data_IF_695680479074
#
_entry.id   IF_695680479074
#
_cell.length_a   1.000
_cell.length_b   1.000
_cell.length_c   1.000
_cell.angle_alpha   90.00
_cell.angle_beta   90.00
_cell.angle_gamma   90.00
#
_symmetry.space_group_name_H-M   'P 1'
#
loop_
_entity.id
_entity.type
_entity.pdbx_description
1 polymer ?
#
# COMPACT_ATOMS: atom_id res chain seq x y z
N UNK A 1 -36.47 19.62 -36.37
CA UNK A 1 -35.42 19.06 -36.45
C UNK A 1 -34.62 18.78 -34.84
N UNK A 2 -34.93 18.41 -33.87
CA UNK A 2 -34.14 18.34 -32.41
C UNK A 2 -33.46 17.42 -32.78
N UNK A 3 -31.73 17.62 -32.33
CA UNK A 3 -31.41 16.33 -31.42
C UNK A 3 -30.94 17.70 -29.87
N UNK A 4 -31.05 16.23 -29.11
CA UNK A 4 -30.68 16.97 -27.60
C UNK A 4 -29.36 15.92 -27.47
N UNK A 5 -28.13 16.81 -27.10
CA UNK A 5 -27.01 16.66 -26.39
C UNK A 5 -27.15 16.19 -25.38
N UNK A 6 -27.75 14.91 -25.26
CA UNK A 6 -27.71 14.17 -23.66
C UNK A 6 -26.70 12.92 -23.90
N UNK A 7 -25.90 12.59 -22.48
CA UNK A 7 -25.15 11.31 -22.67
C UNK A 7 -23.42 11.30 -22.80
N UNK A 8 -22.97 11.21 -21.79
CA UNK A 8 -21.57 10.13 -21.22
C UNK A 8 -21.21 11.43 -20.48
N UNK A 9 -21.33 11.75 -19.31
CA UNK A 9 -20.47 11.80 -17.83
C UNK A 9 -20.85 11.02 -16.83
N UNK A 10 -20.21 9.69 -16.34
CA UNK A 10 -20.60 9.11 -15.41
C UNK A 10 -20.44 7.81 -15.78
N UNK A 11 -18.86 7.13 -15.56
CA UNK A 11 -18.31 6.30 -15.42
C UNK A 11 -16.92 6.39 -14.80
N UNK A 12 -16.66 6.95 -14.25
CA UNK A 12 -15.53 6.99 -13.08
C UNK A 12 -15.16 5.64 -12.84
N UNK A 13 -13.95 5.07 -13.33
CA UNK A 13 -13.90 3.32 -12.82
C UNK A 13 -13.75 3.27 -11.68
N UNK A 14 -14.72 2.08 -11.47
CA UNK A 14 -14.81 2.09 -10.01
C UNK A 14 -13.56 1.63 -9.01
N UNK A 15 -12.39 1.28 -9.57
CA UNK A 15 -11.33 1.47 -9.17
C UNK A 15 -10.50 2.53 -8.59
N UNK A 16 -11.35 3.79 -9.33
CA UNK A 16 -10.37 5.09 -8.99
C UNK A 16 -11.64 5.77 -7.71
N UNK A 17 -12.87 5.45 -8.26
CA UNK A 17 -13.66 5.40 -6.72
C UNK A 17 -13.68 5.06 -5.65
N UNK A 18 -12.87 3.52 -5.92
CA UNK A 18 -12.52 3.49 -4.07
C UNK A 18 -11.38 3.39 -3.94
N UNK A 19 -10.25 4.03 -4.72
CA UNK A 19 -8.92 4.45 -4.15
C UNK A 19 -9.37 5.75 -3.89
N UNK A 20 -10.01 6.48 -4.83
CA UNK A 20 -10.39 8.20 -4.09
C UNK A 20 -10.75 8.26 -2.63
N UNK A 21 -11.84 6.99 -2.29
CA UNK A 21 -11.89 6.78 -0.73
C UNK A 21 -11.63 6.53 0.29
N UNK A 22 -10.45 5.49 -0.20
CA UNK A 22 -9.28 5.23 0.44
C UNK A 22 -8.25 6.30 0.87
N UNK A 23 -8.09 7.18 -0.24
CA UNK A 23 -6.93 8.57 -0.15
C UNK A 23 -7.71 9.59 0.85
N UNK A 24 -9.17 9.42 0.64
CA UNK A 24 -9.99 10.59 1.87
C UNK A 24 -9.63 10.35 3.37
N UNK A 25 -10.25 9.11 3.44
CA UNK A 25 -10.46 8.07 4.57
C UNK A 25 -9.10 9.05 5.30
N UNK A 26 -8.02 8.11 4.83
CA UNK A 26 -6.23 8.38 4.68
C UNK A 26 -5.98 9.68 5.83
N UNK A 27 -6.64 10.42 4.81
CA UNK A 27 -6.52 12.14 5.02
C UNK A 27 -7.14 12.48 6.39
N UNK A 28 -8.41 12.03 6.86
CA UNK A 28 -8.70 12.73 8.12
C UNK A 28 -8.78 11.40 9.20
N UNK A 29 -8.11 10.48 8.88
CA UNK A 29 -7.91 9.39 10.42
C UNK A 29 -6.68 9.89 11.15
N UNK A 30 -7.25 10.16 12.68
CA UNK A 30 -6.04 10.56 14.06
C UNK A 30 -5.34 9.16 14.03
N UNK A 31 -4.39 9.75 15.11
CA UNK A 31 -3.32 8.58 15.15
C UNK A 31 -3.67 7.91 16.25
N UNK A 32 -4.50 8.00 17.17
CA UNK A 32 -5.59 7.15 17.92
C UNK A 32 -6.39 6.08 17.50
N UNK A 33 -6.98 6.69 16.15
CA UNK A 33 -7.70 5.50 15.55
C UNK A 33 -7.04 4.79 14.74
N UNK A 34 -5.71 5.25 14.33
CA UNK A 34 -4.80 4.27 13.52
C UNK A 34 -4.34 3.53 14.20
N UNK A 35 -3.77 3.48 15.49
CA UNK A 35 -3.42 2.67 16.45
C UNK A 35 -4.73 1.59 16.51
N UNK A 36 -5.80 1.45 17.01
CA UNK A 36 -7.18 1.02 17.11
C UNK A 36 -6.82 -0.03 15.74
N UNK A 37 -7.07 0.54 14.80
CA UNK A 37 -7.61 -0.23 13.88
C UNK A 37 -6.19 -0.96 13.81
N UNK A 38 -4.80 -1.14 13.93
CA UNK A 38 -3.78 -2.00 13.93
C UNK A 38 -3.99 -2.92 15.19
N UNK A 39 -4.24 -2.44 16.38
CA UNK A 39 -4.91 -3.47 17.18
C UNK A 39 -6.15 -4.54 17.17
N UNK A 40 -7.25 -3.62 16.54
CA UNK A 40 -8.71 -4.29 15.99
C UNK A 40 -8.21 -5.50 14.83
N UNK A 41 -7.39 -5.33 14.11
CA UNK A 41 -6.62 -6.18 12.78
C UNK A 41 -5.94 -7.41 13.47
N UNK A 42 -5.06 -7.06 14.91
CA UNK A 42 -4.55 -8.47 15.24
C UNK A 42 -6.06 -9.40 15.87
N UNK A 43 -6.77 -8.18 16.55
CA UNK A 43 -7.46 -9.22 17.27
C UNK A 43 -8.61 -10.26 16.20
N UNK A 44 -9.00 -9.72 15.16
CA UNK A 44 -9.85 -10.12 13.97
C UNK A 44 -9.30 -11.16 13.42
N UNK A 45 -7.69 -10.92 13.08
CA UNK A 45 -6.82 -12.31 12.36
C UNK A 45 -6.32 -13.25 13.88
N UNK A 46 -6.05 -12.88 14.68
CA UNK A 46 -6.07 -13.86 15.99
C UNK A 46 -7.29 -14.69 16.27
N UNK A 47 -8.64 -14.59 16.09
CA UNK A 47 -9.76 -14.87 16.22
C UNK A 47 -9.87 -15.62 14.68
N UNK A 48 -9.51 -15.14 13.96
CA UNK A 48 -9.98 -15.94 12.17
C UNK A 48 -9.11 -17.17 12.30
N UNK A 49 -7.29 -17.28 12.90
CA UNK A 49 -6.52 -17.85 12.96
C UNK A 49 -7.12 -19.04 14.34
N UNK A 50 -7.92 -18.85 15.18
CA UNK A 50 -8.00 -20.07 16.04
C UNK A 50 -8.38 -21.10 15.82
N UNK A 51 -7.64 -21.93 16.36
CA UNK A 51 -7.40 -23.53 16.04
C UNK A 51 -6.12 -23.65 15.10
N UNK A 52 -5.46 -22.44 14.73
CA UNK A 52 -4.35 -22.70 13.46
C UNK A 52 -3.08 -22.38 13.81
N UNK A 53 -2.11 -23.06 13.74
CA UNK A 53 -0.48 -22.95 13.87
C UNK A 53 0.21 -21.74 13.24
N UNK A 54 -0.74 -20.97 12.43
CA UNK A 54 0.13 -19.95 12.32
C UNK A 54 -0.81 -18.54 12.54
N UNK A 55 -0.39 -17.58 12.75
CA UNK A 55 -1.27 -16.22 12.66
C UNK A 55 -0.17 -14.96 12.09
N UNK A 56 -1.24 -13.88 12.18
CA UNK A 56 -0.51 -12.57 11.19
C UNK A 56 -0.40 -11.81 12.78
N UNK A 57 0.65 -11.06 12.89
CA UNK A 57 0.80 -9.92 13.51
C UNK A 57 1.42 -8.70 12.90
N UNK A 58 0.42 -7.42 13.30
CA UNK A 58 0.87 -6.05 12.78
C UNK A 58 1.23 -5.29 13.81
N UNK A 59 2.15 -4.34 13.42
CA UNK A 59 2.84 -3.51 14.02
C UNK A 59 3.29 -2.09 13.29
N UNK A 60 3.71 -1.57 14.35
CA UNK A 60 4.27 0.13 13.81
C UNK A 60 5.71 -0.14 13.62
N UNK A 61 6.60 0.08 12.93
CA UNK A 61 7.63 -0.03 12.58
C UNK A 61 7.97 1.31 13.82
N UNK A 62 9.33 0.85 14.65
CA UNK A 62 9.50 1.93 15.72
C UNK A 62 10.27 2.72 14.44
N UNK A 63 10.05 4.50 15.09
CA UNK A 63 10.48 5.47 14.52
C UNK A 63 9.71 6.36 13.31
N UNK A 64 9.11 5.21 12.60
CA UNK A 64 8.34 5.61 11.14
C UNK A 64 7.09 6.50 11.45
N UNK A 65 6.78 6.85 12.86
CA UNK A 65 5.19 6.94 13.01
C UNK A 65 5.65 8.32 13.88
N UNK A 66 6.92 8.83 14.46
CA UNK A 66 7.62 9.73 15.38
C UNK A 66 7.32 10.99 14.90
N UNK A 67 7.32 11.43 13.75
CA UNK A 67 6.82 13.10 13.03
C UNK A 67 5.46 13.36 12.61
N UNK A 68 5.18 14.64 12.91
CA UNK A 68 4.11 15.34 12.68
C UNK A 68 3.57 14.99 11.32
N UNK A 69 3.90 14.36 10.19
CA UNK A 69 3.94 13.72 9.01
C UNK A 69 4.08 12.31 9.06
N UNK A 70 3.55 12.17 10.25
CA UNK A 70 3.40 10.19 9.83
C UNK A 70 2.69 9.39 9.59
N UNK A 71 1.29 10.44 8.82
CA UNK A 71 0.43 9.26 7.57
C UNK A 71 1.48 9.38 6.35
N UNK A 72 2.40 9.84 6.26
CA UNK A 72 3.45 9.87 5.41
C UNK A 72 4.81 8.89 5.22
N UNK A 73 4.82 8.79 6.83
CA UNK A 73 6.32 7.80 7.10
C UNK A 73 5.97 6.65 7.82
N UNK A 74 4.93 6.58 7.64
CA UNK A 74 4.55 5.10 8.43
C UNK A 74 4.40 4.18 8.22
N UNK A 75 4.98 3.38 8.62
CA UNK A 75 5.26 2.06 8.30
C UNK A 75 4.82 0.81 9.07
N UNK A 76 3.68 -0.03 8.67
CA UNK A 76 3.19 -0.97 9.56
C UNK A 76 3.93 -2.21 8.82
N UNK A 77 4.82 -3.10 9.88
CA UNK A 77 5.09 -4.39 9.41
C UNK A 77 4.00 -5.68 9.86
N UNK A 78 3.78 -6.39 8.90
CA UNK A 78 3.15 -7.52 8.91
C UNK A 78 4.38 -8.85 8.82
N UNK A 79 3.79 -9.89 10.30
CA UNK A 79 4.27 -11.05 10.49
C UNK A 79 3.69 -12.11 10.45
N UNK A 80 4.22 -13.40 9.62
CA UNK A 80 3.48 -14.30 10.07
C UNK A 80 4.21 -15.31 10.50
N UNK A 81 3.94 -15.20 11.87
CA UNK A 81 4.28 -15.76 12.84
C UNK A 81 3.65 -17.90 12.62
N UNK A 82 4.78 -18.49 12.85
CA UNK A 82 4.38 -20.20 14.03
C UNK A 82 4.11 -20.37 15.53
N UNK A 83 2.81 -20.10 15.88
CA UNK A 83 3.06 -19.86 17.19
C UNK A 83 3.32 -20.95 18.29
N UNK A 84 3.44 -22.39 17.68
CA UNK A 84 4.26 -23.09 18.44
C UNK A 84 5.60 -23.21 18.71
N UNK A 85 6.73 -22.65 17.20
CA UNK A 85 8.06 -22.40 17.50
C UNK A 85 8.26 -20.96 17.80
N UNK A 86 7.28 -19.91 17.70
CA UNK A 86 7.25 -18.76 17.84
C UNK A 86 8.52 -18.36 16.83
N UNK A 87 8.68 -19.02 15.30
CA UNK A 87 9.46 -18.65 14.21
C UNK A 87 8.50 -17.84 13.45
N UNK A 88 9.43 -16.82 12.82
CA UNK A 88 8.78 -15.95 11.34
C UNK A 88 9.26 -16.81 10.29
N UNK A 89 7.98 -16.51 10.04
CA UNK A 89 7.90 -17.43 8.34
C UNK A 89 8.11 -16.29 7.25
N UNK A 90 7.03 -15.25 7.52
CA UNK A 90 7.22 -14.13 6.32
C UNK A 90 7.33 -12.92 7.39
N UNK A 91 7.92 -12.13 6.32
CA UNK A 91 7.61 -10.43 6.93
C UNK A 91 7.61 -9.64 5.67
N UNK A 92 6.60 -8.87 6.00
CA UNK A 92 6.56 -7.50 4.84
C UNK A 92 5.78 -6.25 5.68
N UNK A 93 6.38 -5.38 5.06
CA UNK A 93 6.34 -4.13 5.22
C UNK A 93 5.45 -3.39 4.43
N UNK A 94 4.21 -2.46 4.77
CA UNK A 94 3.43 -1.93 4.18
C UNK A 94 3.18 0.04 5.06
N UNK A 95 2.77 0.59 3.52
CA UNK A 95 2.33 2.31 3.83
C UNK A 95 1.07 2.03 4.67
N UNK A 96 0.76 3.36 4.58
CA UNK A 96 -0.50 3.66 5.66
C UNK A 96 -1.69 3.31 4.57
N UNK A 97 -1.53 3.85 3.33
CA UNK A 97 -2.48 3.52 2.51
C UNK A 97 -3.09 1.66 2.52
N UNK A 98 -2.03 1.10 1.76
CA UNK A 98 -1.50 -0.16 1.50
C UNK A 98 -2.48 -0.63 3.31
N UNK A 99 -1.95 -0.62 4.50
CA UNK A 99 -2.93 -0.97 5.63
C UNK A 99 -4.12 -0.92 5.64
N UNK A 100 -4.84 0.32 5.33
CA UNK A 100 -6.09 0.93 5.25
C UNK A 100 -6.73 0.24 4.65
N UNK A 101 -6.38 -0.01 2.73
CA UNK A 101 -7.37 -1.16 1.91
C UNK A 101 -7.02 -2.69 2.90
N UNK A 102 -5.77 -3.16 3.08
CA UNK A 102 -5.52 -4.51 3.79
C UNK A 102 -7.09 -4.48 4.75
N UNK A 103 -6.82 -3.95 5.93
CA UNK A 103 -7.95 -3.70 7.03
C UNK A 103 -9.40 -3.90 6.26
N UNK A 104 -9.56 -2.98 5.44
CA UNK A 104 -11.03 -3.32 4.92
C UNK A 104 -11.31 -4.29 4.26
N UNK A 105 -10.42 -5.01 3.62
CA UNK A 105 -10.47 -6.63 3.37
C UNK A 105 -10.74 -7.31 4.10
N UNK A 106 -9.73 -7.33 4.95
CA UNK A 106 -9.88 -8.40 6.54
C UNK A 106 -10.97 -8.56 6.76
N UNK A 107 -11.35 -7.35 7.60
CA UNK A 107 -12.72 -6.69 8.97
C UNK A 107 -13.85 -6.96 7.71
N UNK A 108 -14.16 -6.65 6.05
CA UNK A 108 -15.29 -7.24 5.35
C UNK A 108 -15.59 -8.73 5.30
N UNK A 109 -14.58 -9.57 5.41
CA UNK A 109 -14.69 -10.76 5.22
C UNK A 109 -14.49 -11.68 6.63
N UNK A 110 -13.77 -10.86 7.91
CA UNK A 110 -14.38 -11.44 9.00
C UNK A 110 -15.84 -11.38 8.92
N UNK A 111 -16.47 -10.30 9.20
CA UNK A 111 -17.55 -10.25 9.48
C UNK A 111 -18.86 -11.21 8.71
N UNK A 112 -18.76 -11.54 7.56
CA UNK A 112 -19.07 -12.66 6.81
C UNK A 112 -18.73 -13.99 7.52
N UNK A 113 -17.75 -14.57 7.82
CA UNK A 113 -16.83 -15.68 8.37
C UNK A 113 -17.97 -15.79 9.72
N UNK A 114 -17.79 -14.60 10.61
CA UNK A 114 -18.17 -14.51 11.97
C UNK A 114 -19.52 -14.68 12.30
N UNK A 115 -20.31 -14.04 11.25
CA UNK A 115 -21.86 -13.92 11.10
C UNK A 115 -22.43 -15.32 11.20
N UNK A 116 -21.92 -16.17 10.15
CA UNK A 116 -22.16 -17.94 9.57
C UNK A 116 -21.82 -18.41 10.97
N UNK A 117 -20.78 -18.56 11.73
CA UNK A 117 -20.84 -19.09 12.84
C UNK A 117 -22.03 -19.21 14.31
N UNK A 118 -22.89 -18.77 14.08
CA UNK A 118 -23.93 -18.00 14.98
C UNK A 118 -25.24 -19.14 14.45
N UNK A 119 -25.09 -19.38 13.55
CA UNK A 119 -26.76 -20.05 12.87
C UNK A 119 -26.21 -21.79 12.62
N UNK A 120 -25.07 -22.45 12.73
CA UNK A 120 -25.05 -23.92 11.71
C UNK A 120 -24.34 -24.45 13.19
N UNK A 121 -24.75 -25.04 14.03
CA UNK A 121 -25.18 -26.41 14.56
C UNK A 121 -25.57 -27.68 13.90
N UNK A 122 -24.59 -27.56 12.93
CA UNK A 122 -25.60 -28.92 11.50
C UNK A 122 -24.50 -29.17 10.69
N UNK A 123 -24.48 -31.00 10.34
CA UNK A 123 -23.50 -30.80 9.24
C UNK A 123 -23.92 -30.47 7.78
N UNK A 124 -22.90 -29.84 7.19
CA UNK A 124 -22.42 -30.22 6.01
C UNK A 124 -21.17 -29.53 5.84
N UNK A 125 -20.11 -30.38 4.94
CA UNK A 125 -19.12 -30.35 4.47
C UNK A 125 -18.49 -28.90 4.43
N UNK A 126 -17.40 -28.50 5.12
CA UNK A 126 -16.17 -27.78 5.14
C UNK A 126 -15.69 -27.87 3.50
N UNK A 127 -15.67 -26.63 2.93
CA UNK A 127 -14.69 -26.79 1.65
C UNK A 127 -13.41 -26.97 2.61
N UNK A 128 -12.70 -27.93 2.38
CA UNK A 128 -11.14 -28.38 3.04
C UNK A 128 -10.41 -27.36 3.64
N UNK A 129 -10.47 -27.06 5.06
CA UNK A 129 -9.52 -26.53 6.03
C UNK A 129 -8.14 -26.82 6.43
N UNK A 130 -7.56 -26.71 5.40
CA UNK A 130 -5.58 -27.42 5.24
C UNK A 130 -5.15 -25.71 4.97
N UNK A 131 -5.91 -25.04 4.03
CA UNK A 131 -5.46 -23.31 3.72
C UNK A 131 -5.37 -22.41 4.60
N UNK A 132 -4.59 -22.69 5.31
CA UNK A 132 -4.02 -21.73 6.76
C UNK A 132 -4.36 -20.09 6.18
N UNK A 133 -5.67 -19.59 6.89
CA UNK A 133 -5.97 -18.57 6.63
C UNK A 133 -4.50 -17.55 6.91
N UNK A 134 -3.69 -17.33 7.97
CA UNK A 134 -2.52 -16.99 7.88
C UNK A 134 -2.09 -16.84 6.47
N UNK A 135 -1.68 -17.82 5.84
CA UNK A 135 -1.13 -17.90 4.01
C UNK A 135 -1.92 -17.08 3.62
N UNK A 136 -3.35 -16.97 3.24
CA UNK A 136 -4.27 -16.60 2.41
C UNK A 136 -3.97 -14.82 2.32
N UNK A 137 -4.36 -14.28 4.00
CA UNK A 137 -4.02 -13.14 4.39
C UNK A 137 -2.40 -12.75 3.85
N UNK A 138 -1.30 -13.34 4.00
CA UNK A 138 -0.12 -12.83 3.64
C UNK A 138 -0.16 -13.34 2.18
N UNK A 139 -0.96 -13.62 1.48
CA UNK A 139 -0.65 -13.87 -0.35
C UNK A 139 -1.57 -12.46 -0.81
N UNK A 140 -2.44 -11.76 0.23
CA UNK A 140 -2.78 -10.76 0.38
C UNK A 140 -1.77 -9.46 0.05
N UNK A 141 -1.42 -9.41 1.41
CA UNK A 141 -0.28 -8.45 2.14
C UNK A 141 0.64 -8.60 0.83
N UNK A 142 1.51 -9.65 0.35
CA UNK A 142 2.40 -9.61 -0.50
C UNK A 142 1.44 -8.89 -1.64
N UNK A 143 0.31 -9.37 -2.64
CA UNK A 143 0.09 -8.44 -3.51
C UNK A 143 -0.25 -7.11 -3.17
N UNK A 144 -0.42 -6.29 -1.92
CA UNK A 144 -0.68 -4.87 -2.00
C UNK A 144 0.66 -4.26 -1.95
N UNK A 145 2.03 -5.09 -1.10
CA UNK A 145 2.78 -4.99 -0.83
C UNK A 145 3.97 -4.31 -2.67
N UNK A 146 3.40 -5.74 -3.31
CA UNK A 146 4.20 -6.21 -5.07
C UNK A 146 3.70 -4.98 -5.59
N UNK A 147 2.06 -3.80 -5.41
CA UNK A 147 2.60 -2.67 -6.20
C UNK A 147 3.09 -1.99 -6.62
N UNK A 148 4.25 -2.20 -5.95
CA UNK A 148 5.86 -1.70 -5.70
C UNK A 148 6.17 -2.31 -6.45
N UNK A 149 6.16 -3.29 -7.19
CA UNK A 149 7.27 -4.02 -8.28
C UNK A 149 7.37 -3.89 -9.54
N UNK A 150 8.26 -4.09 -10.15
CA UNK A 150 8.54 -3.73 -11.83
C UNK A 150 7.62 -4.83 -12.16
N UNK A 151 6.85 -4.16 -13.06
CA UNK A 151 6.00 -5.22 -13.68
C UNK A 151 6.95 -6.09 -14.98
N UNK A 152 8.05 -5.70 -15.44
CA UNK A 152 8.70 -6.25 -16.24
C UNK A 152 9.84 -7.59 -15.91
N UNK A 153 10.61 -7.29 -14.66
CA UNK A 153 10.92 -8.42 -13.68
C UNK A 153 10.07 -9.08 -12.49
N UNK A 154 9.31 -8.35 -11.97
CA UNK A 154 8.58 -9.21 -10.90
C UNK A 154 9.11 -9.44 -9.92
N UNK A 155 10.18 -8.36 -9.35
CA UNK A 155 10.97 -8.38 -8.47
C UNK A 155 11.89 -7.27 -7.98
N UNK A 156 12.17 -6.44 -8.89
CA UNK A 156 12.65 -5.22 -8.40
C UNK A 156 11.52 -3.97 -7.80
N UNK A 157 12.36 -3.11 -7.27
CA UNK A 157 11.15 -2.08 -6.63
C UNK A 157 11.04 -1.28 -8.08
N UNK A 158 9.53 -0.79 -8.08
CA UNK A 158 9.43 -0.12 -9.18
C UNK A 158 9.54 2.08 -8.79
N UNK A 159 10.76 1.94 -9.06
CA UNK A 159 11.62 3.02 -8.24
C UNK A 159 11.90 4.23 -9.08
N UNK A 160 11.40 3.77 -10.80
CA UNK A 160 11.82 4.96 -12.21
C UNK A 160 10.17 5.37 -12.77
N UNK A 161 10.13 6.19 -12.72
CA UNK A 161 8.60 6.72 -13.56
C UNK A 161 9.16 7.61 -14.27
N UNK A 162 8.40 6.96 -15.53
CA UNK A 162 7.79 7.33 -17.04
C UNK A 162 7.08 8.65 -16.80
N UNK A 163 7.41 9.52 -17.88
CA UNK A 163 7.05 10.81 -17.83
C UNK A 163 4.90 10.66 -18.23
N UNK A 164 5.27 8.77 -18.64
CA UNK A 164 3.59 8.51 -18.81
C UNK A 164 3.25 8.15 -17.61
N UNK A 165 3.85 8.38 -16.55
CA UNK A 165 3.39 7.94 -14.87
C UNK A 165 3.33 6.44 -14.91
N UNK A 166 3.90 5.82 -15.63
CA UNK A 166 4.73 4.57 -15.51
C UNK A 166 5.26 4.18 -15.05
N UNK A 167 5.61 3.22 -13.96
CA UNK A 167 6.76 2.97 -12.75
C UNK A 167 7.23 1.59 -13.27
N UNK A 168 8.57 1.35 -13.02
CA UNK A 168 9.44 0.34 -13.02
C UNK A 168 10.74 0.18 -12.19
N UNK A 169 11.38 -1.11 -12.08
CA UNK A 169 12.98 -0.80 -12.04
C UNK A 169 13.96 -0.13 -12.48
N UNK A 170 14.76 0.72 -12.23
CA UNK A 170 15.90 0.93 -13.23
C UNK A 170 16.55 -0.17 -14.17
N UNK A 171 16.91 -0.96 -13.09
CA UNK A 171 17.22 -2.18 -14.49
C UNK A 171 17.13 -2.24 -15.28
N UNK A 172 15.51 -2.25 -15.20
CA UNK A 172 14.47 -3.16 -16.62
C UNK A 172 14.36 -1.88 -17.51
N UNK A 173 14.42 -0.53 -17.18
CA UNK A 173 14.32 0.55 -18.01
C UNK A 173 15.64 0.72 -18.58
N UNK A 174 16.31 0.74 -17.93
CA UNK A 174 17.93 0.57 -18.51
C UNK A 174 18.05 0.07 -19.92
N UNK A 175 17.69 -1.54 -19.61
CA UNK A 175 17.78 -2.39 -20.87
C UNK A 175 17.31 -2.56 -21.96
N UNK A 176 15.92 -1.65 -21.36
CA UNK A 176 14.79 -1.52 -22.59
C UNK A 176 15.61 -0.46 -22.88
N UNK A 177 15.79 0.93 -22.88
CA UNK A 177 15.77 2.34 -23.39
C UNK A 177 16.88 1.73 -24.07
N UNK A 178 18.19 1.15 -24.11
CA UNK A 178 19.23 0.64 -24.87
C UNK A 178 18.34 -0.27 -26.48
N UNK A 179 17.36 -0.41 -26.35
CA UNK A 179 16.51 -1.28 -27.38
C UNK A 179 15.16 -0.26 -28.19
N UNK A 180 14.66 0.96 -27.41
CA UNK A 180 13.69 1.51 -27.31
C UNK A 180 13.44 2.64 -26.47
N UNK A 181 12.94 3.55 -26.84
CA UNK A 181 12.74 4.94 -25.95
C UNK A 181 10.99 5.33 -25.59
N UNK A 182 10.68 3.94 -25.85
CA UNK A 182 9.05 4.39 -25.36
C UNK A 182 8.70 3.60 -24.04
N UNK A 183 7.68 4.26 -23.86
CA UNK A 183 6.92 3.13 -22.48
C UNK A 183 6.55 1.97 -22.88
N UNK A 184 6.90 0.62 -21.95
CA UNK A 184 6.66 -0.42 -22.55
C UNK A 184 5.15 -1.14 -22.41
N UNK A 185 4.74 -0.29 -21.50
CA UNK A 185 3.20 -0.19 -21.49
C UNK A 185 2.07 0.83 -22.13
N UNK A 186 2.63 2.05 -22.34
CA UNK A 186 1.59 2.56 -23.39
C UNK A 186 2.45 3.16 -24.42
N UNK A 187 3.27 2.70 -25.00
CA UNK A 187 4.38 2.96 -25.75
C UNK A 187 4.49 4.77 -25.95
N UNK A 188 4.61 5.31 -25.51
CA UNK A 188 4.50 7.26 -25.56
C UNK A 188 6.04 7.31 -25.30
N UNK A 189 6.64 8.02 -26.27
CA UNK A 189 7.69 8.60 -26.85
C UNK A 189 8.49 8.68 -25.37
N UNK A 190 9.64 8.64 -24.66
CA UNK A 190 10.55 9.35 -24.04
C UNK A 190 11.44 9.84 -24.79
N UNK A 191 11.42 11.05 -24.27
CA UNK A 191 12.82 12.29 -25.04
C UNK A 191 13.46 13.02 -23.97
N UNK A 192 14.41 12.93 -24.51
CA UNK A 192 15.28 13.81 -23.40
C UNK A 192 15.11 15.15 -22.66
N UNK A 193 13.88 15.46 -23.03
CA UNK A 193 13.21 16.49 -22.62
C UNK A 193 12.41 16.52 -21.24
N UNK A 194 12.08 15.37 -21.13
CA UNK A 194 10.99 14.78 -20.45
C UNK A 194 11.89 13.88 -19.31
N UNK A 195 12.32 14.46 -18.18
CA UNK A 195 13.01 13.94 -18.07
C UNK A 195 12.55 12.84 -17.20
N UNK A 196 12.82 11.42 -17.10
CA UNK A 196 12.72 10.60 -16.61
C UNK A 196 13.20 10.46 -14.23
N UNK A 197 11.96 10.92 -13.98
CA UNK A 197 12.18 10.83 -12.28
C UNK A 197 12.81 9.34 -11.61
N UNK A 198 13.84 9.64 -11.13
CA UNK A 198 13.42 8.41 -10.03
C UNK A 198 13.40 8.90 -9.07
N UNK A 199 12.22 8.20 -8.15
CA UNK A 199 11.77 8.23 -7.55
C UNK A 199 12.35 8.32 -6.15
N UNK A 200 13.18 9.93 -5.45
CA UNK A 200 14.30 9.48 -4.64
C UNK A 200 13.72 8.81 -3.67
N UNK A 201 14.50 8.40 -2.69
CA UNK A 201 14.23 8.02 -1.52
C UNK A 201 13.21 8.72 -0.75
N UNK A 202 12.60 8.34 0.44
CA UNK A 202 11.84 9.30 1.03
C UNK A 202 13.10 9.82 2.08
N UNK A 203 13.12 11.79 1.79
CA UNK A 203 13.62 12.47 2.36
C UNK A 203 13.95 11.97 3.62
N UNK A 204 15.22 11.92 4.60
CA UNK A 204 15.07 11.42 6.02
C UNK A 204 14.38 12.98 6.93
N UNK A 205 14.02 12.56 8.04
CA UNK A 205 13.67 13.48 8.87
C UNK A 205 14.54 14.89 9.33
N UNK A 206 15.66 13.90 9.14
CA UNK A 206 17.05 15.28 9.54
C UNK A 206 16.94 16.48 8.11
N UNK A 207 16.30 15.84 6.38
CA UNK A 207 16.62 16.28 5.30
C UNK A 207 16.03 17.25 5.38
N UNK A 208 14.64 16.97 5.71
CA UNK A 208 13.32 17.47 5.25
C UNK A 208 13.46 19.05 6.66
N UNK A 209 14.14 18.65 8.10
CA UNK A 209 14.37 20.05 8.79
C UNK A 209 15.29 20.81 8.17
N UNK A 210 16.73 20.32 7.52
CA UNK A 210 17.42 20.99 7.10
C UNK A 210 17.06 21.65 5.91
N UNK A 211 15.94 21.46 5.13
CA UNK A 211 15.08 21.81 3.94
C UNK A 211 14.31 23.56 4.60
N UNK A 212 13.57 22.90 5.43
CA UNK A 212 12.60 24.02 5.92
C UNK A 212 13.55 24.99 6.66
N UNK A 213 14.59 24.57 7.38
CA UNK A 213 15.49 25.31 7.76
C UNK A 213 16.54 26.68 7.10
N UNK A 214 16.79 26.17 5.78
CA UNK A 214 17.49 26.40 4.71
C UNK A 214 16.77 27.74 3.86
N UNK A 215 15.25 27.07 3.73
CA UNK A 215 14.45 28.18 2.82
C UNK A 215 13.99 29.62 4.04
N UNK A 216 14.26 29.50 5.40
CA UNK A 216 14.06 30.26 6.41
C UNK A 216 15.24 31.00 6.16
N UNK A 217 16.23 30.81 6.30
CA UNK A 217 17.70 31.71 5.98
C UNK A 217 17.75 32.34 4.81
N UNK A 218 17.10 31.50 3.81
CA UNK A 218 17.30 33.51 2.42
C UNK A 218 15.60 33.37 2.38
N UNK A 219 14.78 32.82 2.93
CA UNK A 219 13.49 34.18 2.89
C UNK A 219 14.08 35.52 4.21
N UNK A 220 15.28 35.33 5.34
CA UNK A 220 16.40 36.37 6.06
C UNK A 220 17.22 37.51 5.01
N UNK A 221 17.15 36.65 4.41
CA UNK A 221 18.39 37.58 3.20
C UNK A 221 17.80 39.14 2.44
N UNK A 222 17.74 39.97 3.55
CA UNK A 222 17.55 41.36 2.16
C UNK A 222 18.17 41.15 0.83
N UNK A 223 17.80 41.24 -0.31
CA UNK A 223 18.57 41.77 -1.46
C UNK A 223 18.74 42.92 -1.37
N UNK A 224 20.19 42.77 -1.12
CA UNK A 224 20.92 44.08 -1.73
C UNK A 224 20.70 44.63 -2.94
N UNK A 225 20.57 46.04 -2.98
CA UNK A 225 20.03 46.31 -4.37
C UNK A 225 21.32 46.49 -5.39
#
# INVERSE_FOLDING_TARGET
MGQQISGQINHLPEKLVKHAGLVRESGYLTYEEFLGRVAELNDVTAKLAAGQQKHLLFEVQPGSDASALWKVAVRIVCTKINKESGVVEASRIMNLYQFIQLYRDITSQAAEVLSAEGAVRGSAQLPSTDSCQASMWMGRVKQLTDQEECCICMDGKADLILPCAHSFCQKCIDKWSGRSRNCPICRLQVTAANDSWVMSDFPSEDEVVSYILNLADEAGHPHRP
#
